data_IF_193071702806
#
_entry.id   IF_193071702806
#
_cell.length_a   1.000
_cell.length_b   1.000
_cell.length_c   1.000
_cell.angle_alpha   90.00
_cell.angle_beta   90.00
_cell.angle_gamma   90.00
#
_symmetry.space_group_name_H-M   'P 1'
#
loop_
_entity.id
_entity.type
_entity.pdbx_description
1 polymer ?
#
# COMPACT_ATOMS: atom_id res chain seq x y z
N UNK A 1 1.73 -64.09 24.64
CA UNK A 1 2.17 -64.87 25.28
C UNK A 1 3.73 -64.29 25.78
N UNK A 2 4.02 -65.09 27.04
CA UNK A 2 5.40 -65.26 27.33
C UNK A 2 6.54 -63.75 26.93
N UNK A 3 6.95 -63.02 27.69
CA UNK A 3 7.49 -63.14 29.30
C UNK A 3 8.78 -63.44 29.58
N UNK A 4 10.23 -63.30 29.55
CA UNK A 4 10.80 -63.58 30.81
C UNK A 4 12.33 -63.14 30.67
N UNK A 5 12.70 -61.62 31.38
CA UNK A 5 12.73 -61.78 32.78
C UNK A 5 14.36 -62.46 32.74
N UNK A 6 15.47 -61.94 33.44
CA UNK A 6 15.67 -60.82 34.68
C UNK A 6 16.94 -60.80 34.68
N UNK A 7 17.37 -60.32 35.89
CA UNK A 7 18.64 -59.65 36.68
C UNK A 7 20.10 -59.33 36.03
N UNK A 8 21.54 -58.72 36.33
CA UNK A 8 21.49 -58.23 37.91
C UNK A 8 22.78 -57.57 37.77
N UNK A 9 23.53 -56.63 38.54
CA UNK A 9 23.28 -55.56 39.31
C UNK A 9 24.37 -55.03 39.99
N UNK A 10 23.98 -53.85 40.36
CA UNK A 10 24.26 -52.43 41.32
C UNK A 10 25.69 -52.50 41.75
N UNK A 11 25.78 -51.23 42.29
CA UNK A 11 27.33 -50.46 42.91
C UNK A 11 28.28 -49.68 42.40
N UNK A 12 27.39 -48.33 42.11
CA UNK A 12 27.88 -47.21 43.82
C UNK A 12 29.15 -46.45 44.05
N UNK A 13 29.40 -45.07 44.45
CA UNK A 13 30.23 -44.56 44.91
C UNK A 13 30.69 -43.67 43.40
N UNK A 14 30.89 -42.12 43.42
CA UNK A 14 30.53 -41.31 44.57
C UNK A 14 30.27 -40.12 44.56
N UNK A 15 29.12 -39.27 45.04
CA UNK A 15 29.47 -37.76 45.35
C UNK A 15 29.99 -37.17 45.90
N UNK A 16 30.92 -36.32 45.54
CA UNK A 16 31.71 -35.48 46.46
C UNK A 16 31.33 -33.67 46.56
N UNK A 17 30.46 -33.03 46.78
CA UNK A 17 30.24 -31.97 47.29
C UNK A 17 31.32 -30.86 48.12
N UNK A 18 31.84 -29.70 47.30
CA UNK A 18 32.46 -28.97 47.16
C UNK A 18 31.93 -27.46 47.05
N UNK A 19 31.12 -27.04 48.37
CA UNK A 19 30.38 -25.73 48.07
C UNK A 19 31.34 -24.35 48.59
N UNK A 20 31.98 -23.51 47.80
CA UNK A 20 32.94 -22.34 48.15
C UNK A 20 32.65 -21.02 47.41
N UNK A 21 32.63 -20.41 48.11
CA UNK A 21 32.35 -18.74 47.81
C UNK A 21 32.80 -17.93 46.67
N UNK A 22 31.94 -17.46 46.02
CA UNK A 22 32.19 -16.13 45.21
C UNK A 22 30.85 -15.26 45.00
N UNK A 23 30.36 -13.98 45.54
CA UNK A 23 29.60 -12.90 46.02
C UNK A 23 30.33 -11.97 44.79
N UNK A 24 29.91 -12.52 43.91
CA UNK A 24 29.89 -11.37 43.01
C UNK A 24 28.78 -10.46 42.61
N UNK A 25 28.54 -9.59 43.51
CA UNK A 25 27.68 -8.52 43.63
C UNK A 25 27.79 -7.43 41.93
N UNK A 26 27.07 -8.01 41.25
CA UNK A 26 27.01 -7.13 39.98
C UNK A 26 25.28 -7.08 39.69
N UNK A 27 25.25 -6.02 40.35
CA UNK A 27 23.59 -5.83 40.13
C UNK A 27 22.90 -5.59 38.42
N UNK A 28 21.60 -5.28 38.27
CA UNK A 28 21.24 -5.94 36.77
C UNK A 28 21.90 -5.03 36.26
N UNK A 29 21.94 -5.43 34.82
CA UNK A 29 22.87 -4.99 33.84
C UNK A 29 21.48 -4.63 33.03
N UNK A 30 20.51 -3.21 33.94
CA UNK A 30 19.91 -2.59 32.94
C UNK A 30 20.83 -2.17 31.30
N UNK A 31 20.75 -3.06 30.68
CA UNK A 31 20.90 -3.11 29.14
C UNK A 31 20.73 -1.61 28.88
N UNK A 32 21.72 -0.67 28.93
CA UNK A 32 21.35 0.76 28.37
C UNK A 32 21.57 0.37 27.02
N UNK A 33 20.36 0.50 26.92
CA UNK A 33 19.75 0.62 25.19
C UNK A 33 19.11 1.74 25.01
N UNK A 34 20.65 2.42 25.02
CA UNK A 34 20.74 3.75 25.26
C UNK A 34 19.83 4.81 24.46
N UNK A 35 19.02 5.39 25.24
CA UNK A 35 17.45 6.02 24.80
C UNK A 35 18.09 6.91 23.74
N UNK A 36 18.55 7.31 22.72
CA UNK A 36 18.80 8.31 21.85
C UNK A 36 18.03 9.56 22.11
N UNK A 37 18.76 10.71 21.99
CA UNK A 37 18.40 11.92 22.19
C UNK A 37 17.28 12.18 20.76
N UNK A 38 16.31 12.89 21.04
CA UNK A 38 15.29 13.21 19.38
C UNK A 38 15.27 13.82 18.98
N UNK A 39 16.69 13.94 18.77
CA UNK A 39 17.98 14.82 17.34
C UNK A 39 18.68 13.81 16.86
N UNK A 40 19.36 12.51 17.81
CA UNK A 40 19.89 11.59 16.95
C UNK A 40 18.86 10.58 16.11
N UNK A 41 17.37 10.57 17.03
CA UNK A 41 16.58 9.32 16.73
C UNK A 41 16.29 9.88 15.02
N UNK A 42 16.34 11.30 15.11
CA UNK A 42 15.74 11.97 14.06
C UNK A 42 16.53 12.01 12.92
N UNK A 43 18.26 12.00 13.25
CA UNK A 43 19.23 12.28 12.83
C UNK A 43 19.32 10.53 11.73
N UNK A 44 19.24 9.55 12.56
CA UNK A 44 19.36 8.26 12.46
C UNK A 44 17.95 7.56 10.76
N UNK A 45 16.44 8.33 11.69
CA UNK A 45 15.83 8.12 10.74
C UNK A 45 16.02 9.01 9.05
N UNK A 46 16.44 10.18 9.54
CA UNK A 46 17.42 11.05 7.91
C UNK A 46 18.16 10.20 7.41
N UNK A 47 18.85 9.57 7.80
CA UNK A 47 19.50 8.69 7.17
C UNK A 47 19.56 7.62 6.55
N UNK A 48 18.51 6.76 7.56
CA UNK A 48 17.56 5.53 7.09
C UNK A 48 16.86 6.09 5.81
N UNK A 49 16.35 7.04 5.59
CA UNK A 49 15.07 7.56 4.78
C UNK A 49 16.10 8.28 3.45
N UNK A 50 16.89 7.97 2.97
CA UNK A 50 17.49 8.40 1.95
C UNK A 50 17.21 7.84 0.55
N UNK A 51 17.26 8.49 -0.09
CA UNK A 51 16.57 7.66 -1.28
C UNK A 51 18.09 7.51 -1.92
N UNK A 52 17.68 5.67 -2.47
CA UNK A 52 18.70 4.62 -2.78
C UNK A 52 19.58 4.99 -4.21
N UNK A 53 18.07 5.12 -5.15
CA UNK A 53 18.45 5.22 -6.34
C UNK A 53 17.05 6.39 -7.31
N UNK A 54 16.99 6.30 -8.42
CA UNK A 54 16.12 6.97 -9.21
C UNK A 54 15.19 6.56 -9.06
N UNK A 55 14.83 4.80 -9.48
CA UNK A 55 13.79 4.19 -9.24
C UNK A 55 12.81 4.34 -8.04
N UNK A 56 13.58 4.53 -6.49
CA UNK A 56 13.07 4.88 -5.50
C UNK A 56 12.54 6.16 -4.82
N UNK A 57 13.21 7.44 -5.68
CA UNK A 57 13.13 8.72 -5.99
C UNK A 57 11.68 9.02 -6.87
N UNK A 58 11.23 8.08 -8.01
CA UNK A 58 9.83 7.29 -8.74
C UNK A 58 8.86 7.15 -7.87
N UNK A 59 9.68 6.18 -7.20
CA UNK A 59 8.28 5.55 -6.12
C UNK A 59 7.51 6.67 -5.50
N UNK A 60 8.60 7.14 -4.49
CA UNK A 60 8.08 8.07 -3.67
C UNK A 60 7.40 9.46 -4.22
N UNK A 61 7.32 9.41 -5.41
CA UNK A 61 6.63 10.21 -6.38
C UNK A 61 5.16 10.05 -6.74
N UNK A 62 4.75 8.71 -5.98
CA UNK A 62 3.57 8.31 -6.41
C UNK A 62 2.55 9.12 -5.64
N UNK A 63 2.49 8.96 -4.61
CA UNK A 63 1.40 9.59 -3.61
C UNK A 63 0.67 10.85 -3.92
N UNK A 64 1.63 12.11 -4.64
CA UNK A 64 1.72 12.93 -5.22
C UNK A 64 0.49 12.96 -6.32
N UNK A 65 1.17 12.33 -7.41
CA UNK A 65 0.87 11.84 -8.26
C UNK A 65 -0.41 11.39 -8.71
N UNK A 66 -0.82 10.59 -7.95
CA UNK A 66 -2.31 9.89 -7.78
C UNK A 66 -3.33 10.81 -7.20
N UNK A 67 -3.18 11.70 -6.19
CA UNK A 67 -4.09 13.24 -6.23
C UNK A 67 -4.42 13.86 -7.26
N UNK A 68 -4.05 14.28 -7.99
CA UNK A 68 -4.56 14.85 -9.43
C UNK A 68 -5.56 14.31 -10.15
N UNK A 69 -5.17 12.73 -10.72
CA UNK A 69 -6.32 11.93 -11.85
C UNK A 69 -7.49 11.61 -10.56
N UNK A 70 -7.61 11.23 -9.25
CA UNK A 70 -8.65 10.92 -8.44
C UNK A 70 -9.18 12.37 -8.79
N UNK A 71 -8.92 13.41 -8.56
CA UNK A 71 -10.09 14.83 -8.35
C UNK A 71 -10.53 14.81 -9.74
N UNK A 72 -10.05 14.90 -10.78
CA UNK A 72 -10.30 14.73 -12.20
C UNK A 72 -11.25 13.96 -12.54
N UNK A 73 -10.75 12.51 -12.22
CA UNK A 73 -12.03 11.36 -12.58
C UNK A 73 -12.99 11.83 -12.01
N UNK A 74 -13.22 11.61 -10.68
CA UNK A 74 -14.39 12.22 -9.82
C UNK A 74 -14.95 13.21 -10.38
N UNK A 75 -14.33 14.44 -10.84
CA UNK A 75 -15.48 15.82 -11.44
C UNK A 75 -15.56 15.44 -12.72
N UNK A 76 -14.95 14.93 -13.57
CA UNK A 76 -15.55 14.14 -14.87
C UNK A 76 -16.84 13.68 -14.65
N UNK A 77 -16.87 12.71 -13.74
CA UNK A 77 -17.78 11.87 -13.68
C UNK A 77 -19.51 12.80 -13.10
N UNK A 78 -18.66 13.38 -12.56
CA UNK A 78 -19.98 14.68 -11.69
C UNK A 78 -20.32 15.34 -12.84
N UNK A 79 -19.56 16.24 -13.44
CA UNK A 79 -19.86 16.90 -15.01
C UNK A 79 -20.66 16.09 -15.95
N UNK A 80 -20.18 15.20 -16.56
CA UNK A 80 -20.83 14.52 -17.06
C UNK A 80 -22.96 13.93 -16.38
N UNK A 81 -22.69 13.60 -14.98
CA UNK A 81 -23.78 13.40 -14.12
C UNK A 81 -24.83 15.07 -14.88
N UNK A 82 -24.39 15.86 -14.12
CA UNK A 82 -24.49 17.11 -14.45
C UNK A 82 -25.17 17.73 -15.96
N UNK A 83 -24.47 17.21 -17.00
CA UNK A 83 -24.97 17.01 -18.59
C UNK A 83 -26.06 16.57 -18.48
N UNK A 84 -26.14 15.18 -18.19
CA UNK A 84 -27.39 14.27 -18.37
C UNK A 84 -28.51 15.36 -17.87
N UNK A 85 -28.19 16.04 -16.73
CA UNK A 85 -29.21 16.76 -16.26
C UNK A 85 -29.70 18.45 -16.45
N UNK A 86 -28.57 18.96 -17.36
CA UNK A 86 -28.85 20.24 -17.73
C UNK A 86 -27.15 19.76 -19.16
N UNK A 87 -28.13 19.58 -20.58
CA UNK A 87 -26.92 19.46 -21.48
C UNK A 87 -26.52 20.65 -22.05
N UNK A 88 -24.97 21.03 -22.17
CA UNK A 88 -24.74 22.29 -22.72
C UNK A 88 -23.21 22.09 -23.12
N UNK A 89 -22.77 22.50 -24.79
CA UNK A 89 -21.78 22.41 -24.64
C UNK A 89 -20.49 22.43 -24.21
N UNK A 90 -20.71 24.00 -23.07
CA UNK A 90 -19.95 24.02 -22.20
C UNK A 90 -19.19 22.77 -21.12
N UNK A 91 -20.22 21.89 -20.39
CA UNK A 91 -19.91 20.86 -19.79
C UNK A 91 -19.84 19.80 -20.54
N UNK A 92 -19.87 19.72 -21.60
CA UNK A 92 -19.21 18.42 -22.66
C UNK A 92 -17.73 18.56 -23.05
N UNK A 93 -17.29 19.59 -23.13
CA UNK A 93 -15.90 20.44 -22.98
C UNK A 93 -15.16 20.28 -21.92
N UNK A 94 -15.81 20.55 -21.15
CA UNK A 94 -15.59 20.13 -19.20
C UNK A 94 -14.91 18.71 -19.06
N UNK A 95 -16.04 18.28 -18.92
CA UNK A 95 -16.05 16.51 -19.48
C UNK A 95 -14.72 16.00 -20.26
N UNK A 96 -14.23 16.62 -21.23
CA UNK A 96 -13.45 16.14 -22.35
C UNK A 96 -11.86 16.54 -21.30
N UNK A 97 -12.13 17.90 -21.04
CA UNK A 97 -10.46 18.57 -20.49
C UNK A 97 -10.20 17.48 -19.63
N UNK A 98 -11.48 17.18 -18.31
CA UNK A 98 -11.14 16.53 -17.27
C UNK A 98 -10.80 15.39 -17.65
N UNK A 99 -11.37 14.02 -18.38
CA UNK A 99 -11.25 12.79 -18.56
C UNK A 99 -10.15 12.75 -18.87
N UNK A 100 -9.44 13.22 -20.23
CA UNK A 100 -8.33 13.80 -20.69
C UNK A 100 -6.99 13.92 -19.73
N UNK A 101 -7.09 15.03 -18.40
CA UNK A 101 -6.09 15.03 -17.91
C UNK A 101 -6.05 13.79 -16.58
N UNK A 102 -7.32 13.27 -16.48
CA UNK A 102 -7.54 12.46 -15.65
C UNK A 102 -6.98 11.26 -15.94
N UNK A 103 -6.90 10.79 -17.56
CA UNK A 103 -6.46 9.57 -17.70
C UNK A 103 -5.02 9.84 -17.93
N UNK A 104 -4.43 10.94 -18.35
CA UNK A 104 -3.01 11.08 -18.38
C UNK A 104 -2.30 11.30 -17.23
N UNK A 105 -3.06 11.77 -16.01
CA UNK A 105 -2.45 11.33 -14.77
C UNK A 105 -2.57 10.21 -13.99
N UNK A 106 -3.70 9.27 -14.41
CA UNK A 106 -3.88 7.78 -13.78
C UNK A 106 -2.28 6.71 -13.79
N UNK A 107 -2.70 7.15 -15.42
CA UNK A 107 -1.61 6.49 -16.25
C UNK A 107 0.14 6.91 -15.60
N UNK A 108 0.37 8.16 -15.40
CA UNK A 108 1.85 8.27 -15.16
C UNK A 108 1.91 8.05 -13.56
N UNK A 109 0.74 8.23 -12.40
CA UNK A 109 0.50 7.55 -11.19
C UNK A 109 0.59 5.83 -11.10
N UNK A 110 -0.23 5.63 -12.05
CA UNK A 110 0.54 4.16 -11.98
C UNK A 110 1.76 3.41 -12.35
N UNK A 111 2.35 4.48 -13.21
CA UNK A 111 3.35 4.10 -13.47
C UNK A 111 4.54 4.47 -12.23
N UNK A 112 4.16 5.65 -11.71
CA UNK A 112 4.93 5.82 -10.24
C UNK A 112 4.91 4.51 -9.05
N UNK A 113 3.32 4.09 -9.47
CA UNK A 113 2.90 2.76 -8.54
C UNK A 113 3.75 1.75 -8.76
N UNK A 114 4.36 1.03 -9.69
CA UNK A 114 4.67 0.27 -10.55
C UNK A 114 6.69 0.35 -9.69
N UNK A 115 6.77 1.93 -9.43
CA UNK A 115 8.59 2.50 -8.79
C UNK A 115 8.18 1.89 -7.62
N UNK A 116 6.62 2.37 -7.32
CA UNK A 116 6.59 2.20 -5.09
C UNK A 116 6.48 0.63 -5.14
N UNK A 117 6.16 0.26 -5.51
CA UNK A 117 5.78 -1.55 -5.32
C UNK A 117 6.77 -2.37 -5.94
N UNK A 118 7.16 -2.36 -6.72
CA UNK A 118 8.21 -2.86 -7.28
C UNK A 118 8.05 -3.49 -8.61
N UNK A 119 8.79 -4.36 -9.45
CA UNK A 119 8.87 -5.13 -10.50
C UNK A 119 8.07 -6.31 -10.36
N UNK A 120 7.18 -6.70 -9.64
CA UNK A 120 6.81 -7.93 -9.54
C UNK A 120 4.86 -8.15 -9.63
N UNK A 121 4.74 -9.42 -10.45
CA UNK A 121 3.03 -9.78 -10.46
C UNK A 121 2.20 -10.26 -9.02
N UNK A 122 3.20 -10.68 -8.32
CA UNK A 122 2.58 -10.91 -6.95
C UNK A 122 2.77 -10.16 -5.54
N UNK A 123 2.03 -10.08 -4.28
CA UNK A 123 2.68 -9.36 -3.11
C UNK A 123 2.56 -10.68 -2.03
N UNK A 124 2.76 -10.40 -1.00
CA UNK A 124 2.81 -10.72 0.10
C UNK A 124 1.45 -10.24 0.89
N UNK A 125 1.25 -9.07 0.59
CA UNK A 125 -0.08 -8.19 1.28
C UNK A 125 -1.08 -8.41 -0.08
N UNK A 126 -2.18 -9.22 0.21
CA UNK A 126 -3.25 -8.71 -0.07
C UNK A 126 -3.74 -7.38 -0.59
N UNK A 127 -3.65 -6.23 0.21
CA UNK A 127 -4.10 -4.97 0.20
C UNK A 127 -3.03 -4.69 -0.59
N UNK A 128 -1.91 -4.70 -1.04
CA UNK A 128 -0.93 -4.13 -1.74
C UNK A 128 -1.25 -4.43 -3.33
N UNK A 129 -1.42 -6.17 -3.23
CA UNK A 129 -1.72 -6.36 -4.64
C UNK A 129 -2.97 -6.03 -5.52
N UNK A 130 -4.27 -5.94 -4.59
CA UNK A 130 -5.80 -5.00 -4.52
C UNK A 130 -5.32 -3.64 -5.59
N UNK A 131 -4.43 -2.89 -4.31
CA UNK A 131 -4.27 -1.41 -4.65
C UNK A 131 -3.50 -1.43 -5.91
N UNK A 132 -2.73 -2.33 -6.40
CA UNK A 132 -1.53 -2.18 -7.47
C UNK A 132 -2.57 -2.22 -9.04
N UNK A 133 -3.49 -3.56 -8.88
CA UNK A 133 -4.08 -4.12 -9.81
C UNK A 133 -5.43 -3.38 -10.32
N UNK A 134 -5.71 -2.74 -9.17
CA UNK A 134 -7.14 -2.06 -9.18
C UNK A 134 -6.36 -0.85 -9.77
N UNK A 135 -5.50 -0.28 -9.44
CA UNK A 135 -4.72 1.24 -9.65
C UNK A 135 -4.42 1.54 -11.19
N UNK A 136 -3.76 -0.11 -11.78
CA UNK A 136 -3.63 -0.65 -13.09
C UNK A 136 -4.66 -0.27 -14.48
N UNK A 137 -5.83 -1.00 -13.65
CA UNK A 137 -7.40 -0.89 -14.20
C UNK A 137 -7.25 0.19 -14.60
N UNK A 138 -7.40 1.37 -13.40
CA UNK A 138 -8.56 2.33 -13.33
C UNK A 138 -7.45 3.58 -14.42
N UNK A 139 -6.31 3.35 -14.38
CA UNK A 139 -5.53 3.60 -15.68
C UNK A 139 -6.03 3.29 -16.36
N UNK A 140 -6.03 2.05 -17.24
CA UNK A 140 -6.41 1.66 -18.55
C UNK A 140 -8.32 1.79 -18.87
N UNK A 141 -8.97 1.54 -17.70
CA UNK A 141 -10.30 2.94 -17.92
C UNK A 141 -10.10 3.97 -18.52
N UNK A 142 -9.73 4.49 -17.31
CA UNK A 142 -9.29 5.90 -17.80
C UNK A 142 -9.05 6.39 -19.12
N UNK A 143 -8.06 5.43 -19.52
CA UNK A 143 -7.56 6.34 -21.35
C UNK A 143 -8.57 5.81 -22.39
N UNK A 144 -9.40 4.19 -22.10
CA UNK A 144 -10.66 4.00 -23.08
C UNK A 144 -11.87 5.05 -22.94
N UNK A 145 -11.74 5.66 -21.26
CA UNK A 145 -13.02 6.72 -20.95
C UNK A 145 -12.54 8.15 -22.42
N UNK A 146 -10.93 8.42 -21.82
CA UNK A 146 -10.54 9.49 -22.49
C UNK A 146 -10.99 9.32 -24.34
N UNK A 147 -10.34 7.58 -24.48
CA UNK A 147 -10.92 7.72 -25.93
C UNK A 147 -12.10 7.83 -26.67
N UNK A 148 -13.01 6.91 -25.73
CA UNK A 148 -14.59 7.44 -26.02
C UNK A 148 -15.13 8.95 -25.81
N UNK A 149 -14.63 9.60 -25.23
CA UNK A 149 -14.84 11.13 -25.00
C UNK A 149 -14.51 11.98 -26.52
N UNK A 150 -13.53 11.88 -26.85
CA UNK A 150 -13.44 12.37 -28.49
C UNK A 150 -13.67 11.39 -29.63
N UNK A 151 -13.82 10.17 -29.56
CA UNK A 151 -14.21 9.13 -30.92
C UNK A 151 -15.79 8.80 -30.72
N UNK A 152 -16.20 8.84 -29.51
CA UNK A 152 -17.85 7.78 -29.78
C UNK A 152 -18.54 8.61 -30.14
N UNK A 153 -19.81 8.34 -31.37
CA UNK A 153 -20.99 8.90 -31.39
C UNK A 153 -22.05 8.76 -30.13
N UNK A 154 -21.50 7.70 -28.97
CA UNK A 154 -22.68 8.42 -28.13
C UNK A 154 -21.93 7.88 -26.85
N UNK A 155 -22.66 8.59 -25.97
CA UNK A 155 -22.07 8.96 -24.11
C UNK A 155 -22.33 7.61 -23.67
N UNK A 156 -22.98 6.79 -24.52
CA UNK A 156 -23.22 5.33 -23.07
C UNK A 156 -22.14 4.72 -22.52
N UNK A 157 -21.00 4.91 -23.54
CA UNK A 157 -19.78 3.79 -23.11
C UNK A 157 -19.12 4.80 -22.40
N UNK A 158 -18.77 5.97 -22.46
CA UNK A 158 -18.46 6.74 -21.42
C UNK A 158 -18.96 6.88 -20.43
N UNK A 159 -20.42 7.06 -20.03
CA UNK A 159 -20.98 7.34 -18.41
C UNK A 159 -20.93 5.95 -18.06
N UNK A 160 -20.90 4.51 -18.60
CA UNK A 160 -20.45 3.40 -17.63
C UNK A 160 -19.02 3.78 -17.25
N UNK A 161 -18.26 3.78 -18.09
CA UNK A 161 -16.67 4.37 -17.77
C UNK A 161 -16.29 5.06 -16.49
N UNK A 162 -16.98 6.45 -16.65
CA UNK A 162 -17.12 7.39 -15.84
C UNK A 162 -17.25 6.71 -14.58
N UNK A 163 -18.82 5.62 -14.03
CA UNK A 163 -19.51 5.39 -13.30
C UNK A 163 -18.75 4.14 -13.24
N UNK A 164 -18.12 3.45 -13.79
CA UNK A 164 -16.74 2.46 -13.12
C UNK A 164 -15.97 3.02 -12.19
N UNK A 165 -15.00 4.30 -12.39
CA UNK A 165 -13.88 4.67 -12.42
C UNK A 165 -13.99 5.24 -11.27
N UNK A 166 -15.20 6.13 -11.01
CA UNK A 166 -16.08 6.69 -9.86
C UNK A 166 -15.84 5.53 -8.47
N UNK A 167 -16.59 4.36 -8.78
CA UNK A 167 -16.82 3.21 -7.67
C UNK A 167 -15.31 2.81 -7.51
N UNK A 168 -14.41 2.90 -8.58
CA UNK A 168 -12.91 2.28 -8.63
C UNK A 168 -12.03 3.01 -7.88
N UNK A 169 -12.07 3.99 -8.02
CA UNK A 169 -11.38 5.58 -7.00
C UNK A 169 -11.97 5.69 -5.79
N UNK A 170 -13.14 5.62 -5.24
CA UNK A 170 -13.50 4.89 -4.13
C UNK A 170 -12.72 3.68 -3.14
N UNK A 171 -13.18 2.81 -4.10
CA UNK A 171 -12.51 1.51 -3.56
C UNK A 171 -10.42 1.70 -3.49
N UNK A 172 -9.89 2.51 -4.25
CA UNK A 172 -8.52 2.67 -4.47
C UNK A 172 -7.95 3.87 -2.91
N UNK A 173 -9.09 4.92 -2.82
CA UNK A 173 -8.58 5.86 -1.51
C UNK A 173 -8.96 4.50 -0.50
N UNK A 174 -9.90 3.57 -0.30
CA UNK A 174 -9.92 2.45 0.65
C UNK A 174 -8.88 1.75 1.14
N UNK A 175 -8.56 1.34 0.11
CA UNK A 175 -7.01 0.41 -0.22
C UNK A 175 -5.54 1.32 0.28
N UNK A 176 -5.39 2.35 -0.15
CA UNK A 176 -4.78 3.28 0.04
C UNK A 176 -4.76 3.77 1.68
N UNK A 177 -5.99 3.75 2.20
CA UNK A 177 -5.83 4.25 4.08
C UNK A 177 -5.56 2.48 4.49
N UNK A 178 -6.30 1.36 3.77
CA UNK A 178 -6.03 0.22 4.54
C UNK A 178 -4.16 0.29 4.44
N UNK A 179 -3.53 0.29 3.68
CA UNK A 179 -1.87 0.33 3.84
C UNK A 179 -0.93 1.58 4.28
N UNK A 180 -1.53 2.53 5.19
CA UNK A 180 -1.08 3.43 5.25
C UNK A 180 -1.90 3.84 6.87
N UNK A 181 -2.38 2.80 7.31
CA UNK A 181 -3.23 2.78 9.15
C UNK A 181 -3.83 1.32 9.92
N UNK A 182 -3.40 0.56 8.37
CA UNK A 182 -3.55 -0.78 8.51
C UNK A 182 -4.83 -1.30 8.59
N UNK A 183 -4.90 -2.89 8.62
CA UNK A 183 -6.31 -3.57 8.75
C UNK A 183 -7.49 -2.80 9.39
N UNK A 184 -9.10 -2.72 9.03
CA UNK A 184 -9.92 -2.36 9.24
C UNK A 184 -9.67 -0.72 9.82
N UNK A 185 -9.04 0.15 9.04
CA UNK A 185 -8.69 1.18 10.06
C UNK A 185 -9.98 2.53 9.77
N UNK A 186 -11.26 2.23 9.27
CA UNK A 186 -12.51 2.96 9.46
C UNK A 186 -13.25 2.28 11.02
N UNK A 187 -12.69 1.22 11.39
CA UNK A 187 -13.63 0.64 12.36
C UNK A 187 -15.00 -0.15 12.37
N UNK A 188 -15.67 0.27 10.82
CA UNK A 188 -16.54 -0.41 10.49
C UNK A 188 -16.51 -1.89 10.44
N UNK A 189 -18.28 -2.33 11.60
CA UNK A 189 -18.32 -4.04 11.87
C UNK A 189 -19.36 -4.42 10.98
#
# INVERSE_FOLDING_TARGET
MAQMESHDAAGEHAAMEEASHGIDDHGPQEAFAGHLTPEQALAAAVAENRASSAGDVLGRLHPIAAHFPIALLLMAALAELLLILRPSLALETTVRFLVAGGAGGAAIAALLGWFAAGWRLSDRSETLALHRWNGTAIAGVALGAAWLAFRSRSRAGLRLALAVLAVALVAQGYLGGEMVFGPNHLGIR
#
